data_IF_325487290638
#
_entry.id   IF_325487290638
#
_cell.length_a   1.000
_cell.length_b   1.000
_cell.length_c   1.000
_cell.angle_alpha   90.00
_cell.angle_beta   90.00
_cell.angle_gamma   90.00
#
_symmetry.space_group_name_H-M   'P 1'
#
loop_
_entity.id
_entity.type
_entity.pdbx_description
1 polymer ?
#
# COMPACT_ATOMS: atom_id res chain seq x y z
N UNK A 1 0.55 4.05 13.33
CA UNK A 1 -0.52 3.21 13.32
C UNK A 1 -0.37 1.76 12.87
N UNK A 2 -0.11 0.61 13.71
CA UNK A 2 0.20 -0.79 13.19
C UNK A 2 -1.10 -1.10 11.78
N UNK A 3 -1.83 -0.29 11.45
CA UNK A 3 -2.72 -0.62 10.84
C UNK A 3 -3.04 -0.05 9.40
N UNK A 4 -3.04 -0.57 8.15
CA UNK A 4 -3.25 0.00 6.85
C UNK A 4 -5.27 0.09 6.86
N UNK A 5 -5.51 1.25 6.77
CA UNK A 5 -7.49 1.58 6.33
C UNK A 5 -7.33 1.44 4.69
N UNK A 6 -8.26 0.78 4.58
CA UNK A 6 -8.80 0.88 2.94
C UNK A 6 -10.02 0.85 3.13
N UNK A 7 -10.88 2.32 2.81
CA UNK A 7 -12.76 2.51 2.55
C UNK A 7 -12.61 2.08 1.23
N UNK A 8 -13.41 1.05 1.31
CA UNK A 8 -14.02 0.60 -0.34
C UNK A 8 -14.90 1.26 -0.92
N UNK A 9 -15.48 2.33 -0.29
CA UNK A 9 -16.16 3.20 -1.42
C UNK A 9 -15.43 4.28 -1.82
N UNK A 10 -14.38 4.70 -1.71
CA UNK A 10 -13.44 5.84 -2.24
C UNK A 10 -12.04 5.17 -2.44
N UNK A 11 -12.20 3.86 -3.13
CA UNK A 11 -11.06 2.57 -2.57
C UNK A 11 -9.68 3.11 -3.36
N UNK A 12 -9.71 4.11 -4.73
CA UNK A 12 -8.52 4.13 -5.04
C UNK A 12 -7.64 5.00 -4.54
N UNK A 13 -8.35 6.46 -4.01
CA UNK A 13 -7.83 7.51 -3.38
C UNK A 13 -7.05 6.64 -2.09
N UNK A 14 -8.11 5.50 -1.25
CA UNK A 14 -7.82 5.79 0.15
C UNK A 14 -6.56 4.59 0.05
N UNK A 15 -6.33 3.69 -0.90
CA UNK A 15 -5.26 3.44 -1.28
C UNK A 15 -3.99 3.65 -1.61
N UNK A 16 -4.41 4.49 -2.17
CA UNK A 16 -2.66 5.57 -2.64
C UNK A 16 -2.67 6.37 -1.48
N UNK A 17 -3.28 7.10 -0.57
CA UNK A 17 -2.84 7.56 0.27
C UNK A 17 -2.47 6.70 1.45
N UNK A 18 -2.47 5.85 1.78
CA UNK A 18 -3.03 4.51 2.57
C UNK A 18 -1.42 4.37 2.84
N UNK A 19 -0.67 4.04 1.33
CA UNK A 19 0.18 3.12 0.95
C UNK A 19 1.34 4.54 1.66
N UNK A 20 1.17 5.69 0.85
CA UNK A 20 2.27 6.45 0.92
C UNK A 20 2.48 7.26 2.12
N UNK A 21 1.01 7.24 2.52
CA UNK A 21 1.45 7.30 4.60
C UNK A 21 2.42 6.10 5.20
N UNK A 22 2.13 5.10 5.02
CA UNK A 22 2.62 3.73 6.07
C UNK A 22 3.85 3.47 4.90
N UNK A 23 4.43 4.11 4.13
CA UNK A 23 5.88 4.23 3.66
C UNK A 23 6.72 5.15 4.25
N UNK A 24 5.95 6.08 4.00
CA UNK A 24 6.85 7.63 4.55
C UNK A 24 7.11 7.43 5.95
N UNK A 25 6.24 6.60 6.74
CA UNK A 25 5.98 6.82 8.51
C UNK A 25 7.29 5.59 8.79
N UNK A 26 7.74 4.77 7.70
CA UNK A 26 8.79 3.94 8.04
C UNK A 26 10.10 4.42 7.32
N UNK A 27 10.38 5.20 6.72
CA UNK A 27 11.32 6.06 6.00
C UNK A 27 11.57 5.36 5.03
N UNK A 28 10.71 4.27 4.61
CA UNK A 28 10.96 3.25 3.36
C UNK A 28 11.14 4.49 1.89
N UNK A 29 11.81 3.84 1.03
CA UNK A 29 11.42 4.34 -0.59
C UNK A 29 10.89 3.43 -1.29
N UNK A 30 10.31 3.76 -2.48
CA UNK A 30 9.63 2.75 -3.05
C UNK A 30 10.76 1.73 -3.82
N UNK A 31 11.80 1.94 -3.67
CA UNK A 31 12.64 0.94 -4.37
C UNK A 31 13.30 0.07 -2.72
N UNK A 32 13.26 0.42 -2.02
CA UNK A 32 13.16 -0.27 -0.52
C UNK A 32 12.29 -1.26 -0.81
N UNK A 33 10.95 -0.69 -1.08
CA UNK A 33 9.70 -1.19 -0.50
C UNK A 33 9.69 -2.77 -1.68
N UNK A 34 9.82 -1.95 -3.07
CA UNK A 34 9.75 -3.22 -3.82
C UNK A 34 10.96 -4.38 -3.50
N UNK A 35 12.05 -3.77 -3.34
CA UNK A 35 12.70 -5.05 -2.87
C UNK A 35 12.06 -6.07 -1.73
N UNK A 36 11.87 -5.58 -1.10
CA UNK A 36 11.48 -6.06 0.16
C UNK A 36 9.92 -6.96 0.06
N UNK A 37 9.40 -6.19 -1.16
CA UNK A 37 8.32 -7.06 -0.84
C UNK A 37 8.19 -8.27 -2.33
N UNK A 38 9.24 -7.56 -3.45
CA UNK A 38 9.81 -8.83 -4.57
C UNK A 38 8.38 -8.25 -5.47
N UNK A 39 7.65 -7.33 -5.55
CA UNK A 39 6.79 -6.17 -6.23
C UNK A 39 7.46 -5.49 -7.16
N UNK A 40 7.47 -5.07 -8.44
CA UNK A 40 7.97 -4.38 -9.61
C UNK A 40 7.92 -2.79 -8.77
N UNK A 41 8.39 -1.67 -8.95
CA UNK A 41 8.41 -0.67 -8.43
C UNK A 41 7.92 0.20 -9.53
N UNK A 42 7.68 0.14 -10.61
CA UNK A 42 7.00 0.29 -11.28
C UNK A 42 5.25 0.41 -11.40
N UNK A 43 5.29 -1.15 -10.36
CA UNK A 43 3.71 -1.34 -9.86
C UNK A 43 3.57 -0.88 -8.49
N UNK A 44 4.44 -0.62 -7.57
CA UNK A 44 4.56 0.04 -6.94
C UNK A 44 4.09 1.49 -7.27
N UNK A 45 4.69 2.35 -7.96
CA UNK A 45 4.59 3.50 -8.34
C UNK A 45 3.08 3.78 -8.92
N UNK A 46 2.64 2.85 -9.88
CA UNK A 46 1.15 3.29 -10.11
C UNK A 46 0.09 3.21 -9.05
N UNK A 47 0.26 1.96 -8.09
CA UNK A 47 -0.29 2.23 -6.89
C UNK A 47 -0.62 3.38 -6.15
N UNK A 48 0.69 4.07 -5.84
CA UNK A 48 0.90 4.82 -5.15
C UNK A 48 0.46 6.26 -5.88
N UNK A 49 0.19 5.92 -7.06
CA UNK A 49 -0.53 7.26 -7.85
C UNK A 49 -2.14 7.17 -8.63
N UNK A 50 -2.40 6.22 -7.80
CA UNK A 50 -3.92 6.04 -8.07
C UNK A 50 -4.36 5.42 -9.29
N UNK A 51 -3.45 4.76 -10.30
CA UNK A 51 -3.54 4.15 -11.73
C UNK A 51 -3.49 2.86 -11.49
N UNK A 52 -3.20 1.88 -10.63
CA UNK A 52 -2.83 0.60 -10.48
C UNK A 52 -4.06 0.05 -9.94
N UNK A 53 -4.23 -1.26 -10.21
CA UNK A 53 -5.44 -1.98 -9.47
C UNK A 53 -5.01 -3.29 -8.48
N UNK A 54 -4.76 -2.91 -7.45
CA UNK A 54 -3.91 -3.91 -6.92
C UNK A 54 -4.63 -5.10 -6.27
N UNK A 55 -4.63 -5.91 -6.12
CA UNK A 55 -5.50 -7.26 -5.13
C UNK A 55 -5.11 -6.94 -3.79
N UNK A 56 -6.13 -7.53 -3.15
CA UNK A 56 -5.80 -7.72 -1.21
C UNK A 56 -4.25 -8.11 -1.23
N UNK A 57 -4.43 -9.39 -1.89
CA UNK A 57 -3.37 -10.52 -1.44
C UNK A 57 -1.54 -9.36 -1.79
N UNK A 58 -1.98 -8.32 -2.91
CA UNK A 58 -0.76 -7.59 -3.26
C UNK A 58 -0.52 -6.39 -1.85
N UNK A 59 -1.76 -5.86 -1.80
CA UNK A 59 -2.14 -5.01 -0.39
C UNK A 59 -1.42 -5.83 0.76
N UNK A 60 -1.88 -6.68 0.95
CA UNK A 60 -1.13 -7.50 2.35
C UNK A 60 0.15 -7.77 2.52
N UNK A 61 0.66 -7.94 1.04
CA UNK A 61 2.02 -8.22 1.07
C UNK A 61 2.45 -6.58 1.37
N UNK A 62 2.37 -5.50 0.66
CA UNK A 62 2.75 -4.22 1.21
C UNK A 62 2.78 -4.04 2.45
N UNK A 63 1.56 -4.61 3.65
CA UNK A 63 1.38 -3.66 4.75
C UNK A 63 2.43 -4.57 5.25
N UNK A 64 2.76 -6.18 5.08
CA UNK A 64 3.44 -6.76 5.79
C UNK A 64 4.61 -6.06 6.21
N UNK A 65 5.57 -6.30 4.57
CA UNK A 65 6.47 -5.38 4.29
C UNK A 65 6.84 -4.44 4.80
N UNK A 66 5.80 -3.03 5.23
CA UNK A 66 5.24 -2.37 6.75
C UNK A 66 5.93 -2.17 7.46
N UNK A 67 5.58 -3.46 8.24
CA UNK A 67 5.12 -4.15 9.74
C UNK A 67 3.98 -3.66 9.80
N UNK A 68 2.70 -3.50 9.12
CA UNK A 68 1.67 -3.17 9.33
C UNK A 68 0.39 -4.24 9.05
N UNK A 69 -0.94 -3.98 9.55
CA UNK A 69 -1.97 -5.32 9.27
C UNK A 69 -2.59 -4.50 8.22
N UNK A 70 -3.61 -5.11 7.12
CA UNK A 70 -4.16 -4.85 6.14
C UNK A 70 -5.33 -4.68 6.96
N UNK A 71 -6.50 -3.40 7.30
CA UNK A 71 -8.08 -3.09 7.29
C UNK A 71 -8.78 -3.08 6.26
N UNK A 72 -9.44 -3.21 5.87
CA UNK A 72 -10.45 -2.87 4.80
C UNK A 72 -11.86 -3.45 5.63
N UNK A 73 -12.52 -1.90 5.04
CA UNK A 73 -14.14 -1.37 5.17
C UNK A 73 -14.80 -1.72 4.19
N UNK A 74 -16.08 -1.92 4.59
CA UNK A 74 -17.46 -1.72 3.64
C UNK A 74 -18.32 0.10 4.43
N UNK A 75 -18.07 0.73 3.53
CA UNK A 75 -18.41 1.86 4.25
C UNK A 75 -20.05 2.19 3.30
#
# INVERSE_FOLDING_TARGET
MPYIFVYLCVAETQIMRSMIEARLGTGMTQKQLSEKTGINQSNLSRIERGTGNPSVATLERIAAALGKRLSISFI
#
